data_IF_315210651441
#
_entry.id   IF_315210651441
#
_cell.length_a   1.000
_cell.length_b   1.000
_cell.length_c   1.000
_cell.angle_alpha   90.00
_cell.angle_beta   90.00
_cell.angle_gamma   90.00
#
_symmetry.space_group_name_H-M   'P 1'
#
loop_
_entity.id
_entity.type
_entity.pdbx_description
1 polymer ?
#
# COMPACT_ATOMS: atom_id res chain seq x y z
N UNK A 1 -11.31 21.99 -1.17
CA UNK A 1 -10.52 22.08 -0.40
C UNK A 1 -9.81 20.47 -0.65
N UNK A 2 -8.58 19.83 -0.70
CA UNK A 2 -8.67 18.88 -0.77
C UNK A 2 -9.25 17.30 0.27
N UNK A 3 -9.61 16.45 -0.18
CA UNK A 3 -10.03 15.36 0.94
C UNK A 3 -8.92 15.39 1.14
N UNK A 4 -9.08 15.05 3.04
CA UNK A 4 -7.97 14.60 3.88
C UNK A 4 -8.57 12.75 3.89
N UNK A 5 -7.36 12.21 3.03
CA UNK A 5 -7.01 10.78 3.71
C UNK A 5 -6.28 10.09 4.60
N UNK A 6 -6.99 8.55 4.95
CA UNK A 6 -6.01 7.95 5.81
C UNK A 6 -5.75 6.74 4.86
N UNK A 7 -4.38 5.87 4.58
CA UNK A 7 -4.32 4.42 4.05
C UNK A 7 -4.33 3.95 4.70
N UNK A 8 -5.09 3.04 4.78
CA UNK A 8 -5.09 1.26 5.62
C UNK A 8 -4.23 0.45 5.10
N UNK A 9 -3.50 -0.29 5.70
CA UNK A 9 -2.05 -0.84 4.80
C UNK A 9 -1.55 -1.97 5.78
N UNK A 10 -0.76 -3.06 5.43
CA UNK A 10 0.12 -3.70 5.97
C UNK A 10 1.56 -3.59 5.50
N UNK A 11 1.74 -2.29 4.79
CA UNK A 11 3.58 -1.72 4.23
C UNK A 11 3.64 -2.74 2.74
N UNK A 12 2.87 -2.87 1.79
CA UNK A 12 3.53 -2.48 0.54
C UNK A 12 2.65 -2.32 -0.76
N UNK A 13 1.19 -2.66 -0.51
CA UNK A 13 -0.40 -2.14 -1.44
C UNK A 13 -0.51 -0.88 -0.93
N UNK A 14 -0.57 -0.51 0.24
CA UNK A 14 -0.80 0.82 0.98
C UNK A 14 0.29 1.98 0.00
N UNK A 15 1.62 1.91 0.06
CA UNK A 15 2.50 2.53 -0.60
C UNK A 15 2.56 2.72 -1.86
N UNK A 16 2.20 1.54 -2.29
CA UNK A 16 1.66 1.60 -4.21
C UNK A 16 0.78 2.43 -4.74
N UNK A 17 -0.78 2.28 -3.54
CA UNK A 17 -1.49 2.95 -3.91
C UNK A 17 -1.29 4.41 -3.38
N UNK A 18 -0.42 4.95 -2.75
CA UNK A 18 -0.25 6.06 -2.26
C UNK A 18 0.98 6.82 -3.85
N UNK A 19 1.91 5.84 -4.15
CA UNK A 19 2.84 6.55 -5.06
C UNK A 19 1.56 6.17 -6.41
N UNK A 20 1.13 5.45 -6.72
CA UNK A 20 0.36 5.50 -8.14
C UNK A 20 -1.23 6.33 -8.25
N UNK A 21 -1.91 6.57 -7.40
CA UNK A 21 -2.99 7.28 -7.07
C UNK A 21 -3.12 8.52 -6.19
N UNK A 22 -2.22 8.72 -5.39
CA UNK A 22 -2.69 10.12 -4.45
C UNK A 22 -1.13 10.76 -4.46
N UNK A 23 -0.06 10.46 -4.66
CA UNK A 23 1.04 11.24 -4.19
C UNK A 23 1.32 12.91 -5.28
N UNK A 24 0.90 12.92 -6.63
CA UNK A 24 1.17 14.10 -7.09
C UNK A 24 -0.55 14.28 -7.35
N UNK A 25 -1.65 14.26 -6.60
CA UNK A 25 -3.05 14.54 -6.88
C UNK A 25 -3.70 15.59 -5.97
N UNK A 26 -3.43 16.84 -6.54
CA UNK A 26 -3.92 18.13 -5.41
C UNK A 26 -5.45 17.56 -4.72
N UNK A 27 -6.33 16.69 -5.35
CA UNK A 27 -7.48 16.33 -4.78
C UNK A 27 -7.74 16.03 -3.49
N UNK A 28 -6.50 15.50 -3.12
CA UNK A 28 -5.74 14.66 -1.88
C UNK A 28 -4.86 15.06 -0.80
N UNK A 29 -4.99 14.83 0.35
CA UNK A 29 -4.03 14.50 1.14
C UNK A 29 -3.85 13.90 2.14
N UNK A 30 -2.81 13.05 2.10
CA UNK A 30 -2.61 12.07 2.79
C UNK A 30 -2.17 11.94 4.24
N UNK A 31 -3.11 12.19 5.17
CA UNK A 31 -2.79 12.46 6.38
C UNK A 31 -1.56 11.28 7.60
N UNK A 32 -2.07 10.34 6.89
CA UNK A 32 -1.32 8.94 7.43
C UNK A 32 -1.48 8.17 6.58
N UNK A 33 -0.64 7.03 7.49
CA UNK A 33 -0.90 5.04 6.82
C UNK A 33 -1.30 4.59 8.22
N UNK A 34 -2.18 3.46 8.11
CA UNK A 34 -2.36 2.91 9.41
C UNK A 34 -2.33 1.78 9.23
N UNK A 35 -1.73 1.15 10.23
CA UNK A 35 -0.70 -0.27 10.38
C UNK A 35 -1.55 -1.13 11.18
N UNK A 36 -1.45 -2.56 11.31
CA UNK A 36 -1.83 -3.53 12.06
C UNK A 36 -0.48 -4.03 12.48
N UNK A 37 -0.36 -4.08 13.60
CA UNK A 37 1.15 -4.19 14.33
C UNK A 37 1.66 -4.94 13.57
N UNK A 38 3.08 -4.87 12.74
CA UNK A 38 4.02 -5.43 12.65
C UNK A 38 5.03 -4.97 13.28
N UNK A 39 5.83 -6.02 13.42
CA UNK A 39 7.05 -5.43 14.67
C UNK A 39 8.20 -4.48 13.69
N UNK A 40 8.73 -3.82 14.66
CA UNK A 40 9.58 -2.63 14.22
C UNK A 40 9.26 -1.68 13.54
N UNK A 41 7.71 -1.75 13.17
CA UNK A 41 7.14 -0.02 12.38
C UNK A 41 6.46 0.90 12.93
N UNK A 42 6.31 0.61 14.72
CA UNK A 42 5.47 1.33 15.40
C UNK A 42 5.93 2.76 15.27
N UNK A 43 5.97 3.99 15.00
CA UNK A 43 6.23 5.18 14.94
C UNK A 43 6.91 5.89 13.57
N UNK A 44 7.04 5.03 12.59
CA UNK A 44 7.51 4.63 11.57
C UNK A 44 7.35 6.15 10.97
N UNK A 45 7.84 6.54 9.48
CA UNK A 45 7.33 7.88 8.16
C UNK A 45 7.96 6.96 7.54
N UNK A 46 6.09 6.64 6.66
CA UNK A 46 6.94 6.96 5.13
C UNK A 46 7.96 8.02 4.80
N UNK A 47 8.75 7.88 4.35
CA UNK A 47 10.01 9.18 4.01
C UNK A 47 10.05 10.12 3.16
N UNK A 48 10.10 11.37 3.73
CA UNK A 48 9.95 12.63 2.60
C UNK A 48 10.30 12.31 1.17
N UNK A 49 11.79 11.91 1.08
CA UNK A 49 12.66 11.36 -0.20
C UNK A 49 11.74 10.39 -1.14
N UNK A 50 10.77 9.96 -0.59
CA UNK A 50 9.63 9.01 -1.55
C UNK A 50 8.54 9.57 -1.55
N UNK A 51 7.92 10.47 -0.32
CA UNK A 51 7.01 10.89 -0.49
C UNK A 51 6.53 12.35 -1.23
N UNK A 52 7.29 12.54 -1.76
CA UNK A 52 7.70 14.03 -2.67
C UNK A 52 7.75 15.40 -2.45
N UNK A 53 7.67 15.80 -2.93
CA UNK A 53 7.53 17.67 -2.54
C UNK A 53 5.93 17.96 -1.74
N UNK A 54 5.24 17.38 -1.76
CA UNK A 54 3.91 17.75 -1.09
C UNK A 54 4.05 17.30 0.52
N UNK A 55 4.82 16.38 0.78
CA UNK A 55 5.23 15.55 1.82
C UNK A 55 6.96 15.91 2.52
N UNK A 56 7.08 16.99 2.27
CA UNK A 56 8.40 17.28 2.92
C UNK A 56 8.93 16.60 3.99
N UNK A 57 7.95 16.40 5.19
CA UNK A 57 7.90 15.94 6.51
C UNK A 57 7.61 14.54 6.53
N UNK A 58 7.49 13.77 4.95
CA UNK A 58 6.96 12.39 4.87
C UNK A 58 5.55 11.83 5.76
N UNK A 59 5.26 11.16 5.47
CA UNK A 59 3.77 10.65 6.32
C UNK A 59 3.59 9.61 7.65
N UNK A 60 2.97 10.17 8.37
CA UNK A 60 3.04 9.38 9.71
C UNK A 60 2.42 7.65 9.09
N UNK A 61 3.12 6.65 9.56
CA UNK A 61 2.66 5.78 10.20
C UNK A 61 2.29 5.31 11.47
N UNK A 62 0.51 5.12 11.62
CA UNK A 62 -0.22 5.18 13.08
C UNK A 62 -0.55 3.49 13.39
N UNK A 63 -1.01 3.45 14.24
CA UNK A 63 -1.39 2.26 15.20
C UNK A 63 -2.91 2.32 14.41
N UNK A 64 -3.43 0.96 13.38
CA UNK A 64 -4.64 0.76 13.24
C UNK A 64 -5.72 0.88 14.57
N UNK A 65 -5.38 0.53 15.49
CA UNK A 65 -6.41 0.72 17.00
C UNK A 65 -6.71 2.04 16.95
N UNK A 66 -6.38 2.42 16.54
CA UNK A 66 -6.36 4.35 16.80
C UNK A 66 -7.49 4.65 15.68
N UNK A 67 -7.99 4.16 14.51
CA UNK A 67 -8.55 4.65 13.61
C UNK A 67 -9.67 5.62 13.27
N UNK A 68 -10.66 4.92 14.53
CA UNK A 68 -11.84 5.71 14.39
C UNK A 68 -11.18 7.48 15.14
N UNK A 69 -10.51 7.49 16.33
CA UNK A 69 -9.99 8.53 17.14
C UNK A 69 -9.57 9.37 15.99
N UNK A 70 -8.60 8.56 15.11
CA UNK A 70 -7.93 9.64 13.78
C UNK A 70 -9.00 10.16 13.00
N UNK A 71 -10.09 9.53 12.35
CA UNK A 71 -10.43 10.17 11.66
C UNK A 71 -11.97 11.00 12.44
N UNK A 72 -11.99 11.10 13.19
CA UNK A 72 -12.54 12.48 14.44
C UNK A 72 -11.32 13.45 14.50
N UNK A 73 -10.29 13.31 15.22
CA UNK A 73 -9.10 14.38 15.65
C UNK A 73 -8.46 14.93 14.13
N UNK A 74 -7.98 14.12 13.49
CA UNK A 74 -7.78 14.51 12.09
C UNK A 74 -8.85 14.74 10.85
N UNK A 75 -9.75 15.00 11.21
CA UNK A 75 -10.93 15.35 9.96
C UNK A 75 -10.86 14.87 9.19
N UNK A 76 -10.91 12.99 9.02
CA UNK A 76 -10.38 12.37 7.87
C UNK A 76 -11.91 12.46 7.18
N UNK A 77 -11.96 12.82 5.68
CA UNK A 77 -13.10 12.46 4.51
C UNK A 77 -13.00 10.98 4.23
N UNK A 78 -12.06 10.62 4.08
CA UNK A 78 -12.04 9.06 3.03
C UNK A 78 -11.34 8.16 4.01
N UNK A 79 -11.22 6.82 4.53
CA UNK A 79 -10.41 5.55 4.63
C UNK A 79 -10.05 4.92 3.34
N UNK A 80 -9.03 4.50 2.69
CA UNK A 80 -8.79 4.11 1.95
C UNK A 80 -7.82 2.40 2.16
N UNK A 81 -8.79 1.49 2.03
CA UNK A 81 -8.35 0.18 2.50
C UNK A 81 -7.11 -0.44 1.44
N UNK A 82 -6.34 -0.63 2.08
CA UNK A 82 -5.31 -1.24 1.20
C UNK A 82 -4.73 -2.61 1.43
N UNK A 83 -5.19 -3.31 2.32
CA UNK A 83 -4.83 -4.49 3.28
C UNK A 83 -5.15 -5.34 1.93
N UNK A 84 -4.25 -6.75 1.79
CA UNK A 84 -4.24 -7.70 0.86
C UNK A 84 -4.49 -9.17 1.67
N UNK A 85 -5.48 -9.94 1.37
CA UNK A 85 -5.16 -11.33 1.98
C UNK A 85 -6.14 -11.45 2.82
N UNK A 86 -6.68 -10.59 3.17
CA UNK A 86 -8.14 -10.83 3.86
C UNK A 86 -9.49 -11.20 3.60
N UNK A 87 -10.04 -11.61 4.55
CA UNK A 87 -11.51 -11.78 4.67
C UNK A 87 -12.37 -11.14 4.10
N UNK A 88 -13.72 -10.67 3.05
CA UNK A 88 -14.67 -10.41 2.59
C UNK A 88 -15.12 -9.39 4.16
N UNK A 89 -15.48 -10.23 4.70
CA UNK A 89 -15.90 -9.95 6.25
C UNK A 89 -15.34 -9.20 6.90
N UNK A 90 -13.94 -9.13 7.01
CA UNK A 90 -12.75 -8.20 7.72
C UNK A 90 -12.59 -6.73 7.05
N UNK A 91 -13.30 -7.00 5.75
CA UNK A 91 -13.12 -5.61 4.61
C UNK A 91 -14.33 -5.14 5.30
N UNK A 92 -15.47 -5.84 5.28
CA UNK A 92 -17.07 -5.23 5.45
C UNK A 92 -16.63 -4.76 6.86
N UNK A 93 -16.16 -5.43 7.81
CA UNK A 93 -16.30 -4.80 9.00
C UNK A 93 -15.13 -3.80 9.66
N UNK A 94 -14.68 -3.82 8.50
CA UNK A 94 -13.63 -2.41 8.54
C UNK A 94 -14.57 -1.15 8.13
N UNK A 95 -15.15 -1.40 7.00
CA UNK A 95 -15.99 -0.17 6.17
C UNK A 95 -16.97 -0.06 7.28
N UNK A 96 -17.82 -0.62 8.12
CA UNK A 96 -18.78 -0.36 8.90
C UNK A 96 -17.93 0.58 10.22
N UNK A 97 -17.24 -0.12 10.59
CA UNK A 97 -16.28 0.83 11.57
C UNK A 97 -16.13 2.31 11.44
N UNK A 98 -15.25 2.89 9.51
CA UNK A 98 -15.02 3.53 9.27
C UNK A 98 -16.16 4.48 9.26
N UNK A 99 -17.26 4.28 8.17
CA UNK A 99 -18.46 5.23 8.45
C UNK A 99 -18.83 5.19 9.74
N UNK A 100 -18.87 4.46 10.83
CA UNK A 100 -19.53 4.90 11.77
C UNK A 100 -18.30 5.79 12.63
N UNK A 101 -17.27 5.93 12.23
CA UNK A 101 -16.48 7.16 12.50
C UNK A 101 -17.19 8.62 11.92
N UNK A 102 -17.85 8.51 11.15
CA UNK A 102 -17.99 9.40 9.91
C UNK A 102 -17.06 9.74 8.69
N UNK A 103 -16.57 8.86 8.31
CA UNK A 103 -15.68 8.84 6.69
C UNK A 103 -15.99 8.11 5.95
N UNK A 104 -15.69 8.37 4.48
CA UNK A 104 -15.93 7.64 3.62
C UNK A 104 -15.01 6.36 3.83
N UNK A 105 -15.98 5.37 3.09
CA UNK A 105 -14.57 4.24 3.04
C UNK A 105 -14.00 3.98 1.33
N UNK A 106 -13.15 3.53 0.85
CA UNK A 106 -12.74 3.62 -0.71
C UNK A 106 -12.10 2.46 -0.55
N UNK A 107 -12.18 1.48 -2.05
CA UNK A 107 -11.39 0.39 -2.75
C UNK A 107 -10.92 0.91 -3.86
N UNK A 108 -9.60 1.14 -3.75
CA UNK A 108 -9.09 1.17 -5.16
C UNK A 108 -8.98 -0.07 -5.88
N UNK A 109 -9.48 0.55 -7.39
CA UNK A 109 -9.73 -0.90 -8.42
C UNK A 109 -8.41 -1.08 -9.44
N UNK A 110 -8.39 -1.82 -9.88
CA UNK A 110 -7.01 -2.33 -11.17
C UNK A 110 -6.58 -1.00 -11.90
N UNK A 111 -7.79 -0.18 -12.55
CA UNK A 111 -7.69 0.98 -13.67
C UNK A 111 -6.78 1.99 -12.40
N UNK A 112 -6.85 1.91 -11.31
CA UNK A 112 -6.26 2.98 -10.89
C UNK A 112 -4.75 2.77 -10.09
N UNK A 113 -4.88 1.34 -10.04
CA UNK A 113 -3.51 1.17 -9.55
C UNK A 113 -2.45 0.25 -10.22
N UNK A 114 -3.14 -0.08 -10.77
CA UNK A 114 -1.93 -1.02 -12.27
C UNK A 114 -1.08 -0.16 -12.97
N UNK A 115 0.48 -0.20 -12.81
CA UNK A 115 1.42 0.15 -14.06
C UNK A 115 1.25 -0.43 -15.30
N UNK A 116 0.95 0.78 -16.37
CA UNK A 116 1.17 0.17 -17.58
C UNK A 116 2.74 -0.37 -18.28
N UNK A 117 2.60 -1.69 -18.96
CA UNK A 117 4.10 -2.13 -19.17
C UNK A 117 3.84 -2.03 -20.79
N UNK A 118 5.06 -1.76 -21.15
CA UNK A 118 5.40 -2.03 -22.79
C UNK A 118 6.21 -3.34 -22.73
N UNK A 119 6.23 -3.77 -21.85
CA UNK A 119 7.22 -5.47 -22.05
C UNK A 119 5.86 -6.28 -21.43
N UNK A 120 6.11 -7.74 -21.67
CA UNK A 120 5.48 -8.88 -21.33
C UNK A 120 6.08 -9.03 -19.97
N UNK A 121 4.60 -9.15 -18.99
CA UNK A 121 4.85 -9.26 -17.70
C UNK A 121 4.51 -10.79 -17.33
N UNK A 122 5.03 -11.28 -16.35
CA UNK A 122 4.82 -12.65 -15.95
C UNK A 122 4.65 -12.71 -14.19
N UNK A 123 3.64 -13.16 -13.73
CA UNK A 123 3.09 -12.95 -12.63
C UNK A 123 3.04 -14.25 -11.80
N UNK A 124 4.22 -14.40 -10.76
CA UNK A 124 3.75 -15.51 -9.94
C UNK A 124 3.02 -15.28 -8.65
N UNK A 125 1.94 -15.81 -8.83
CA UNK A 125 0.68 -15.76 -8.03
C UNK A 125 0.83 -16.73 -7.02
N UNK A 126 0.69 -17.39 -5.70
CA UNK A 126 0.43 -18.23 -4.98
C UNK A 126 -1.05 -18.11 -3.85
N UNK A 127 -1.25 -19.20 -3.82
CA UNK A 127 -2.86 -19.73 -3.13
C UNK A 127 -2.75 -19.22 -1.50
N UNK A 128 -1.38 -19.21 -1.06
CA UNK A 128 -0.96 -18.65 0.41
C UNK A 128 0.84 -18.65 0.27
N UNK A 129 0.66 -17.66 1.57
CA UNK A 129 2.08 -17.12 2.44
C UNK A 129 3.21 -18.59 2.46
N UNK A 130 4.51 -18.71 2.08
CA UNK A 130 5.34 -20.05 2.30
C UNK A 130 4.71 -21.08 1.03
N UNK A 131 4.20 -20.73 0.23
CA UNK A 131 4.25 -21.73 -0.88
C UNK A 131 4.68 -21.68 -2.11
N UNK A 132 6.50 -20.81 -2.43
CA UNK A 132 7.28 -21.05 -2.90
C UNK A 132 7.51 -20.29 -4.22
N UNK A 133 6.81 -19.00 -3.97
CA UNK A 133 7.01 -17.95 -4.94
C UNK A 133 8.45 -17.51 -5.66
N UNK A 134 8.78 -17.13 -4.85
CA UNK A 134 10.69 -16.84 -4.66
C UNK A 134 11.13 -17.87 -5.39
N UNK A 135 10.87 -19.22 -5.24
CA UNK A 135 11.42 -20.17 -5.83
C UNK A 135 11.19 -20.28 -7.10
N UNK A 136 9.85 -20.27 -7.22
CA UNK A 136 9.49 -20.08 -8.63
C UNK A 136 9.97 -19.21 -9.17
N UNK A 137 9.73 -18.12 -9.21
CA UNK A 137 10.54 -16.87 -9.70
C UNK A 137 11.46 -16.64 -9.99
N UNK A 138 12.57 -17.21 -9.16
CA UNK A 138 14.17 -17.34 -9.42
C UNK A 138 14.25 -18.55 -10.55
N UNK A 139 13.35 -19.23 -10.53
CA UNK A 139 13.38 -20.45 -11.58
C UNK A 139 13.01 -19.71 -13.11
N UNK A 140 12.22 -19.15 -13.24
CA UNK A 140 10.95 -18.37 -14.56
C UNK A 140 12.33 -17.55 -14.63
N UNK A 141 12.68 -16.53 -13.70
CA UNK A 141 14.17 -16.11 -13.97
C UNK A 141 15.38 -16.59 -15.10
N UNK A 142 15.84 -17.83 -14.39
CA UNK A 142 16.83 -18.35 -14.90
C UNK A 142 16.72 -18.84 -16.55
N UNK A 143 15.41 -19.20 -16.64
CA UNK A 143 15.30 -20.03 -17.90
C UNK A 143 14.72 -19.55 -18.91
N UNK A 144 13.65 -17.90 -18.73
CA UNK A 144 14.13 -16.94 -19.65
C UNK A 144 15.36 -16.33 -20.02
N UNK A 145 16.46 -16.41 -19.17
CA UNK A 145 18.09 -16.20 -19.34
C UNK A 145 18.05 -17.00 -19.93
N UNK A 146 18.47 -18.16 -20.03
CA UNK A 146 19.04 -19.02 -21.06
C UNK A 146 18.42 -19.15 -22.23
N UNK A 147 17.75 -18.89 -22.55
CA UNK A 147 16.62 -18.47 -23.82
C UNK A 147 16.85 -17.01 -24.48
N UNK A 148 18.26 -16.51 -23.65
CA UNK A 148 18.46 -15.11 -24.50
C UNK A 148 17.67 -14.03 -23.73
N UNK A 149 16.55 -13.99 -23.20
CA UNK A 149 15.83 -12.80 -22.61
C UNK A 149 16.52 -11.94 -21.63
N UNK A 150 16.21 -10.68 -21.52
CA UNK A 150 16.35 -9.81 -20.61
C UNK A 150 15.61 -9.23 -19.89
N UNK A 151 15.98 -10.19 -18.54
CA UNK A 151 14.76 -9.96 -17.40
C UNK A 151 14.88 -9.02 -16.40
N UNK A 152 13.84 -8.74 -15.78
CA UNK A 152 13.83 -7.71 -14.48
C UNK A 152 12.84 -8.60 -13.51
N UNK A 153 13.46 -8.11 -12.63
CA UNK A 153 12.07 -8.75 -11.18
C UNK A 153 11.63 -7.24 -10.86
N UNK A 154 10.07 -7.43 -10.62
CA UNK A 154 9.20 -6.44 -9.96
C UNK A 154 9.23 -7.06 -8.64
N UNK A 155 8.85 -5.53 -7.61
CA UNK A 155 8.71 -6.08 -6.72
C UNK A 155 7.58 -5.21 -5.91
N UNK A 156 6.97 -5.08 -4.71
CA UNK A 156 6.62 -3.99 -3.87
C UNK A 156 7.86 -3.92 -2.89
N UNK A 157 7.64 -2.62 -2.52
CA UNK A 157 8.48 -2.04 -1.54
C UNK A 157 7.91 -2.40 0.04
N UNK A 158 8.51 -3.62 0.28
CA UNK A 158 8.05 -3.76 1.55
C UNK A 158 9.14 -3.18 2.51
N UNK A 159 8.75 -3.18 3.92
CA UNK A 159 9.39 -2.32 4.41
C UNK A 159 10.19 -2.65 5.84
N UNK A 160 10.50 -4.14 4.80
CA UNK A 160 11.71 -4.55 5.89
C UNK A 160 12.88 -3.98 5.72
N UNK A 161 13.42 -3.31 6.51
CA UNK A 161 14.87 -2.26 6.00
C UNK A 161 14.59 -1.02 6.37
N UNK A 162 15.34 -0.32 5.35
CA UNK A 162 15.56 1.26 5.01
C UNK A 162 14.66 0.85 3.82
N UNK A 163 13.94 1.81 3.05
CA UNK A 163 12.75 1.91 2.10
C UNK A 163 13.60 2.89 1.29
N UNK A 164 14.83 3.96 1.76
CA UNK A 164 15.44 4.49 0.72
C UNK A 164 16.58 3.68 0.23
N UNK A 165 17.15 2.84 0.66
CA UNK A 165 18.03 1.69 0.69
C UNK A 165 18.48 1.15 -0.76
#
# INVERSE_FOLDING_TARGET
MAQRIIIMGAAGRDFHNFNVYFRDNPAYEVVAFTATQIPYIENRRYPAELAGPRYPAGIPILAESELERLVRDERIDTAVFSYSDVTYDHVMHVSARVMAAGANFMLLGPQQTMLPSTKPVVAICASRTGAGKSQTSRAVVRVLRELGQRVVSVRHPMPYGNLVA
#
